data_IF_220395066236
#
_entry.id   IF_220395066236
#
_cell.length_a   1.000
_cell.length_b   1.000
_cell.length_c   1.000
_cell.angle_alpha   90.00
_cell.angle_beta   90.00
_cell.angle_gamma   90.00
#
_symmetry.space_group_name_H-M   'P 1'
#
loop_
_entity.id
_entity.type
_entity.pdbx_description
1 polymer ?
#
# COMPACT_ATOMS: atom_id res chain seq x y z
N UNK A 1 -5.62 -14.87 26.83
CA UNK A 1 -6.82 -15.14 27.97
C UNK A 1 -5.61 -16.59 29.01
N UNK A 2 -6.55 -17.77 28.48
CA UNK A 2 -6.06 -18.63 29.79
C UNK A 2 -4.47 -18.26 30.50
N UNK A 3 -3.65 -18.80 29.68
CA UNK A 3 -2.40 -18.26 30.14
C UNK A 3 -2.56 -16.58 31.17
N UNK A 4 -3.03 -15.92 30.78
CA UNK A 4 -2.64 -14.90 31.83
C UNK A 4 -3.45 -15.39 32.90
N UNK A 5 -4.95 -16.03 32.88
CA UNK A 5 -5.62 -16.42 34.19
C UNK A 5 -4.81 -17.34 34.99
N UNK A 6 -4.17 -18.09 34.51
CA UNK A 6 -3.13 -19.01 35.45
C UNK A 6 -1.54 -18.46 36.06
N UNK A 7 -1.46 -17.75 35.38
CA UNK A 7 -0.43 -16.52 36.07
C UNK A 7 -0.75 -15.56 37.14
N UNK A 8 -2.09 -15.62 36.57
CA UNK A 8 -2.55 -14.48 37.82
C UNK A 8 -3.74 -14.88 39.32
N UNK A 9 -3.07 -16.25 39.05
CA UNK A 9 -4.11 -17.37 40.12
C UNK A 9 -5.32 -17.60 40.03
N UNK A 10 -6.03 -17.19 38.44
CA UNK A 10 -7.45 -16.93 37.95
C UNK A 10 -7.97 -18.26 37.93
N UNK A 11 -6.41 -19.20 37.57
CA UNK A 11 -7.28 -20.86 36.86
C UNK A 11 -5.97 -21.47 37.23
N UNK A 12 -6.34 -22.31 37.60
CA UNK A 12 -4.83 -23.86 38.01
C UNK A 12 -4.29 -24.14 36.57
N UNK A 13 -4.93 -24.37 35.58
CA UNK A 13 -4.52 -24.94 34.56
C UNK A 13 -5.49 -24.40 33.08
N UNK A 14 -4.59 -24.20 32.11
CA UNK A 14 -4.89 -23.66 30.52
C UNK A 14 -5.39 -24.84 29.94
N UNK A 15 -6.58 -24.70 29.53
CA UNK A 15 -7.22 -26.03 28.98
C UNK A 15 -7.33 -25.78 27.34
N UNK A 16 -6.18 -24.88 26.69
CA UNK A 16 -6.79 -24.93 25.15
C UNK A 16 -4.82 -25.09 25.14
N UNK A 17 -4.21 -25.24 25.40
CA UNK A 17 -2.90 -25.48 25.61
C UNK A 17 -2.63 -26.87 24.39
N UNK A 18 -3.40 -27.60 24.32
CA UNK A 18 -3.09 -29.26 23.71
C UNK A 18 -4.35 -28.93 22.39
N UNK A 19 -4.85 -28.10 22.65
CA UNK A 19 -5.91 -27.17 21.32
C UNK A 19 -5.01 -27.01 19.47
N UNK A 20 -4.10 -26.34 19.97
CA UNK A 20 -2.86 -25.87 19.17
C UNK A 20 -2.98 -26.45 17.98
N UNK A 21 -2.63 -28.07 18.20
CA UNK A 21 -2.41 -29.17 17.42
C UNK A 21 -3.17 -29.68 16.81
N UNK A 22 -4.81 -29.46 17.54
CA UNK A 22 -6.07 -30.21 17.16
C UNK A 22 -6.78 -29.05 16.70
N UNK A 23 -6.56 -27.58 16.42
CA UNK A 23 -7.07 -26.88 15.20
C UNK A 23 -6.02 -26.64 13.62
N UNK A 24 -6.81 -26.63 12.86
CA UNK A 24 -6.32 -26.99 11.49
C UNK A 24 -6.37 -25.22 11.02
N UNK A 25 -5.22 -24.94 10.99
CA UNK A 25 -5.06 -23.67 10.80
C UNK A 25 -5.74 -23.16 9.49
N UNK A 26 -6.31 -22.25 9.55
CA UNK A 26 -7.40 -21.81 8.25
C UNK A 26 -6.22 -21.95 6.48
N UNK A 27 -6.50 -22.18 5.71
CA UNK A 27 -5.89 -22.08 4.11
C UNK A 27 -5.60 -20.67 4.01
N UNK A 28 -4.50 -20.03 4.13
CA UNK A 28 -4.09 -18.25 3.74
C UNK A 28 -4.62 -18.07 2.18
N UNK A 29 -5.64 -17.51 1.95
CA UNK A 29 -5.71 -16.97 1.11
C UNK A 29 -4.96 -15.79 0.59
N UNK A 30 -4.25 -16.53 -0.42
CA UNK A 30 -3.51 -14.93 -1.25
C UNK A 30 -4.29 -14.01 -1.73
N UNK A 31 -4.33 -12.79 -1.35
CA UNK A 31 -5.09 -11.67 -2.55
C UNK A 31 -5.34 -11.92 -3.59
N UNK A 32 -6.14 -11.49 -4.35
CA UNK A 32 -5.38 -11.56 -5.75
C UNK A 32 -5.32 -10.43 -6.17
N UNK A 33 -4.61 -10.62 -7.32
CA UNK A 33 -3.28 -9.86 -7.33
C UNK A 33 -2.99 -9.65 -9.25
N UNK A 34 -2.59 -8.75 -9.70
CA UNK A 34 -1.98 -8.63 -11.44
C UNK A 34 -1.29 -9.42 -11.17
N UNK A 35 -0.06 -10.12 -12.74
CA UNK A 35 0.42 -10.60 -13.19
C UNK A 35 0.87 -9.11 -13.92
N UNK A 36 2.59 -9.28 -14.90
CA UNK A 36 2.29 -8.00 -15.99
C UNK A 36 1.67 -8.27 -16.88
N UNK A 37 1.44 -9.17 -17.80
CA UNK A 37 0.58 -8.91 -18.62
C UNK A 37 -0.66 -8.88 -18.87
N UNK A 38 -1.45 -8.86 -16.91
CA UNK A 38 -2.39 -8.21 -16.61
C UNK A 38 -2.62 -6.64 -16.79
N UNK A 39 -1.71 -5.83 -16.40
CA UNK A 39 -1.79 -4.29 -15.72
C UNK A 39 -1.63 -3.97 -16.96
N UNK A 40 -1.65 -4.10 -17.88
CA UNK A 40 -1.86 -2.86 -19.35
C UNK A 40 -3.18 -2.63 -19.39
N UNK A 41 -3.87 -3.96 -19.50
CA UNK A 41 -5.53 -4.20 -19.59
C UNK A 41 -6.04 -3.22 -18.19
N UNK A 42 -5.98 -3.40 -17.51
CA UNK A 42 -6.29 -3.10 -16.11
C UNK A 42 -5.47 -1.45 -16.00
N UNK A 43 -4.86 -0.81 -16.35
CA UNK A 43 -4.03 0.52 -16.65
C UNK A 43 -5.46 1.02 -17.75
N UNK A 44 -5.67 0.42 -18.70
CA UNK A 44 -6.80 1.32 -19.51
C UNK A 44 -7.72 1.37 -19.37
N UNK A 45 -8.73 0.14 -18.71
CA UNK A 45 -9.25 -0.18 -17.68
C UNK A 45 -10.09 0.92 -16.50
N UNK A 46 -8.56 1.36 -15.96
CA UNK A 46 -8.92 2.56 -14.77
C UNK A 46 -8.84 3.77 -15.26
N UNK A 47 -8.43 4.29 -16.68
CA UNK A 47 -8.11 5.20 -17.53
C UNK A 47 -9.81 6.02 -17.52
N UNK A 48 -10.29 4.57 -18.49
CA UNK A 48 -11.74 4.51 -18.80
C UNK A 48 -12.53 4.62 -17.37
N UNK A 49 -12.28 4.85 -16.56
CA UNK A 49 -13.06 4.19 -15.10
C UNK A 49 -14.12 5.98 -15.24
N UNK A 50 -15.55 5.92 -15.50
CA UNK A 50 -16.24 7.24 -15.53
C UNK A 50 -16.65 7.85 -13.87
N UNK A 51 -16.33 7.30 -12.83
CA UNK A 51 -16.22 7.98 -11.76
C UNK A 51 -14.91 9.08 -11.28
N UNK A 52 -15.26 9.31 -9.73
CA UNK A 52 -14.50 10.32 -9.31
C UNK A 52 -12.86 10.44 -9.48
N UNK A 53 -12.23 11.46 -10.63
CA UNK A 53 -10.91 11.66 -10.39
C UNK A 53 -10.14 11.21 -9.36
N UNK A 54 -10.31 11.34 -8.16
CA UNK A 54 -10.06 11.55 -6.90
C UNK A 54 -10.02 9.87 -6.51
N UNK A 55 -11.02 8.84 -6.58
CA UNK A 55 -11.10 7.87 -6.69
C UNK A 55 -9.87 7.09 -7.33
N UNK A 56 -10.15 7.92 -9.23
CA UNK A 56 -9.11 7.11 -10.02
C UNK A 56 -7.82 7.02 -9.57
N UNK A 57 -7.21 8.65 -9.20
CA UNK A 57 -5.92 8.77 -9.19
C UNK A 57 -5.25 8.03 -7.98
N UNK A 58 -6.38 7.89 -6.36
CA UNK A 58 -5.82 6.86 -5.65
C UNK A 58 -5.74 5.82 -5.75
N UNK A 59 -6.40 5.02 -6.90
CA UNK A 59 -5.91 3.96 -6.95
C UNK A 59 -4.94 3.18 -7.61
N UNK A 60 -4.40 4.83 -8.98
CA UNK A 60 -3.28 4.61 -9.79
C UNK A 60 -1.93 5.04 -8.63
N UNK A 61 -2.21 5.61 -7.41
CA UNK A 61 -1.16 6.09 -7.09
C UNK A 61 -1.14 4.70 -5.72
N UNK A 62 -1.77 4.28 -5.34
CA UNK A 62 -1.82 2.75 -4.30
C UNK A 62 -0.69 1.89 -5.18
N UNK A 63 -0.89 1.96 -6.48
CA UNK A 63 -0.35 0.91 -8.06
C UNK A 63 1.24 1.19 -7.49
N UNK A 64 1.57 2.90 -7.77
CA UNK A 64 2.95 3.76 -8.47
C UNK A 64 3.58 3.45 -6.77
N UNK A 65 3.03 3.47 -5.65
CA UNK A 65 3.60 3.45 -4.22
C UNK A 65 3.69 2.58 -3.45
N UNK A 66 3.53 1.74 -3.76
CA UNK A 66 3.18 0.32 -3.01
C UNK A 66 2.95 0.25 -1.68
N UNK A 67 1.92 1.35 -1.04
CA UNK A 67 1.67 2.01 0.23
C UNK A 67 0.31 1.05 0.46
N UNK A 68 0.53 1.02 2.10
CA UNK A 68 -1.33 0.15 2.38
C UNK A 68 -2.03 0.96 1.91
N UNK A 69 -3.55 0.48 1.93
CA UNK A 69 -4.65 0.97 1.40
C UNK A 69 -4.94 2.06 2.86
N UNK A 70 -4.79 1.89 3.73
CA UNK A 70 -5.16 2.42 4.60
C UNK A 70 -4.21 4.17 4.85
N UNK A 71 -2.77 3.69 4.57
CA UNK A 71 -1.68 4.54 4.72
C UNK A 71 -1.95 5.34 3.59
N UNK A 72 -2.78 5.43 2.12
CA UNK A 72 -3.10 6.08 0.86
C UNK A 72 -4.50 6.77 1.29
N UNK A 73 -4.92 6.22 2.12
CA UNK A 73 -6.68 6.99 2.25
C UNK A 73 -6.42 7.74 3.49
N UNK A 74 -5.40 7.66 4.05
CA UNK A 74 -5.50 8.40 5.55
C UNK A 74 -4.25 9.46 4.79
N UNK A 75 -3.76 9.78 3.83
CA UNK A 75 -2.89 10.70 3.50
C UNK A 75 -3.13 12.22 3.87
N UNK A 76 -2.48 12.75 4.45
CA UNK A 76 -2.87 14.28 4.77
C UNK A 76 -1.87 15.53 3.77
N UNK A 77 -2.18 16.40 2.98
CA UNK A 77 -1.26 17.33 2.55
C UNK A 77 0.13 17.64 2.91
N UNK A 78 -0.25 17.93 4.48
CA UNK A 78 1.29 18.19 5.20
C UNK A 78 2.53 16.79 4.82
N UNK A 79 1.96 16.06 4.74
CA UNK A 79 3.22 14.97 4.35
C UNK A 79 3.29 15.15 3.22
N UNK A 80 3.03 15.27 2.15
CA UNK A 80 3.32 15.42 0.77
C UNK A 80 4.18 16.87 0.20
N UNK A 81 5.36 17.00 0.37
CA UNK A 81 6.64 17.63 -0.76
C UNK A 81 6.73 17.24 -1.74
N UNK A 82 6.10 17.96 -2.76
CA UNK A 82 5.70 17.98 -3.92
C UNK A 82 7.31 18.94 -4.69
N UNK A 83 8.43 19.74 -4.09
CA UNK A 83 9.06 20.39 -4.40
C UNK A 83 10.61 18.65 -4.32
N UNK A 84 10.62 18.50 -3.24
CA UNK A 84 11.17 17.30 -3.00
C UNK A 84 11.21 15.88 -3.36
N UNK A 85 9.41 15.72 -4.26
CA UNK A 85 9.57 14.69 -4.70
C UNK A 85 9.76 13.34 -3.47
N UNK A 86 8.81 13.53 -2.10
CA UNK A 86 8.43 13.00 -1.69
C UNK A 86 7.07 12.94 -0.29
N UNK A 87 7.12 11.69 -0.11
CA UNK A 87 5.51 11.33 0.83
C UNK A 87 6.36 10.94 1.92
N UNK A 88 6.02 11.81 3.32
CA UNK A 88 6.49 11.46 4.58
C UNK A 88 5.24 10.77 5.57
N UNK A 89 5.01 9.76 5.65
CA UNK A 89 3.96 9.00 6.88
C UNK A 89 4.72 8.89 7.99
N UNK A 90 3.48 9.97 9.25
CA UNK A 90 3.75 9.87 10.25
C UNK A 90 3.96 8.24 10.93
N UNK A 91 5.06 7.98 11.93
CA UNK A 91 4.63 6.48 12.83
C UNK A 91 3.80 6.39 13.57
N UNK A 92 2.71 7.15 13.44
CA UNK A 92 1.58 6.77 14.45
C UNK A 92 0.23 6.12 13.39
N UNK A 93 0.40 6.44 12.20
CA UNK A 93 -0.20 6.03 11.21
C UNK A 93 0.23 4.39 10.50
N UNK A 94 1.74 3.87 11.17
CA UNK A 94 2.34 2.83 10.63
C UNK A 94 2.16 1.58 11.73
N UNK A 95 1.51 0.76 10.59
CA UNK A 95 1.61 -0.69 12.01
C UNK A 95 2.61 -0.66 12.67
N UNK A 96 3.86 -0.45 12.10
CA UNK A 96 5.07 -0.65 12.95
C UNK A 96 5.86 0.73 13.90
N UNK A 97 4.83 1.25 13.86
CA UNK A 97 5.11 2.59 14.62
C UNK A 97 6.62 3.42 13.95
N UNK A 98 6.82 3.20 13.01
CA UNK A 98 8.05 3.85 12.31
C UNK A 98 7.98 4.76 11.26
N UNK A 99 8.21 6.19 10.85
CA UNK A 99 7.79 7.01 10.00
C UNK A 99 8.51 6.13 8.96
N UNK A 100 7.89 6.58 7.93
CA UNK A 100 7.92 5.98 6.43
C UNK A 100 8.10 6.84 4.90
N UNK A 101 9.28 7.10 4.87
CA UNK A 101 9.28 8.38 3.60
C UNK A 101 9.53 7.49 2.18
N UNK A 102 8.05 7.74 1.24
CA UNK A 102 8.00 7.63 0.05
C UNK A 102 8.97 7.87 -1.40
N UNK A 103 9.53 8.19 -1.76
CA UNK A 103 10.05 8.65 -2.56
C UNK A 103 8.89 8.60 -3.96
N UNK A 104 8.65 9.81 -4.63
CA UNK A 104 7.12 9.62 -5.59
C UNK A 104 8.15 9.82 -7.13
N UNK A 105 7.45 9.09 -7.66
CA UNK A 105 7.96 9.20 -9.52
C UNK A 105 7.29 10.45 -9.68
N UNK A 106 7.79 10.18 -11.14
CA UNK A 106 7.16 11.98 -11.62
C UNK A 106 6.03 11.68 -11.96
N UNK A 107 5.24 10.51 -12.23
CA UNK A 107 4.00 9.83 -12.75
C UNK A 107 2.96 10.04 -11.35
N UNK A 108 3.66 9.76 -10.03
CA UNK A 108 3.29 9.85 -8.88
C UNK A 108 2.92 11.54 -8.31
N UNK A 109 4.39 12.29 -8.56
CA UNK A 109 4.05 13.20 -8.17
C UNK A 109 2.60 14.15 -9.18
N UNK A 110 2.29 13.98 -10.39
CA UNK A 110 1.53 14.55 -11.68
C UNK A 110 0.36 13.97 -11.08
N UNK A 111 0.02 13.00 -10.46
CA UNK A 111 -1.13 12.92 -9.48
C UNK A 111 -1.45 13.27 -8.82
N UNK A 112 -0.60 13.73 -7.90
CA UNK A 112 -0.94 14.61 -6.70
C UNK A 112 -1.18 15.74 -6.78
N UNK A 113 -0.50 16.50 -7.80
CA UNK A 113 -0.62 17.90 -8.66
C UNK A 113 -1.99 17.63 -8.88
N UNK A 114 -2.28 16.87 -9.65
CA UNK A 114 -3.39 16.82 -10.15
C UNK A 114 -5.19 16.88 -8.52
N UNK A 115 -4.77 15.93 -8.42
CA UNK A 115 -5.45 15.91 -7.21
C UNK A 115 -5.45 17.60 -5.91
N UNK A 116 -4.24 17.83 -6.13
CA UNK A 116 -4.43 19.22 -5.31
C UNK A 116 -4.99 20.52 -5.72
N UNK A 117 -5.32 20.24 -7.27
CA UNK A 117 -6.39 21.13 -7.40
C UNK A 117 -7.54 21.02 -7.05
N UNK A 118 -8.02 19.57 -6.95
CA UNK A 118 -9.42 19.38 -6.39
C UNK A 118 -9.74 19.77 -4.93
N UNK A 119 -8.96 18.72 -4.10
CA UNK A 119 -8.70 18.69 -2.56
C UNK A 119 -7.13 19.34 -1.35
N UNK A 120 -6.79 19.65 -2.53
CA UNK A 120 -5.36 20.65 -1.74
C UNK A 120 -5.94 21.73 -0.54
N UNK A 121 -7.22 22.35 -0.16
CA UNK A 121 -7.79 23.54 0.72
C UNK A 121 -8.06 22.52 1.79
N UNK A 122 -8.24 21.24 1.71
CA UNK A 122 -8.80 20.15 2.74
C UNK A 122 -7.68 19.83 3.44
N UNK A 123 -7.75 19.11 4.16
CA UNK A 123 -6.71 18.37 5.24
C UNK A 123 -6.13 17.22 4.75
N UNK A 124 -7.17 16.22 4.47
CA UNK A 124 -6.72 15.42 3.70
C UNK A 124 -6.65 15.36 1.56
N UNK A 125 -5.43 14.32 1.48
CA UNK A 125 -5.63 14.35 0.19
C UNK A 125 -6.96 13.37 -0.50
N UNK A 126 -7.48 12.46 0.23
CA UNK A 126 -8.33 11.74 -0.23
C UNK A 126 -9.75 11.81 0.89
N UNK A 127 -10.58 12.77 0.13
CA UNK A 127 -11.22 13.26 1.80
C UNK A 127 -12.84 11.96 1.57
N UNK A 128 -13.14 12.10 2.17
CA UNK A 128 -14.57 11.43 1.80
C UNK A 128 -15.61 12.25 1.28
N UNK A 129 -16.79 11.55 0.15
CA UNK A 129 -17.24 11.95 -0.85
C UNK A 129 -18.65 12.64 0.22
N UNK A 130 -19.09 12.11 1.62
CA UNK A 130 -20.07 12.62 2.13
C UNK A 130 -19.98 13.69 3.21
N UNK A 131 -18.40 13.66 3.27
CA UNK A 131 -17.76 14.51 4.90
C UNK A 131 -16.64 14.52 4.30
N UNK A 132 -15.84 15.59 4.13
CA UNK A 132 -14.43 16.32 3.65
C UNK A 132 -13.73 15.82 5.28
N UNK A 133 -14.39 16.07 6.03
CA UNK A 133 -13.35 15.94 7.58
C UNK A 133 -13.35 14.47 7.49
N UNK A 134 -13.19 13.45 7.11
CA UNK A 134 -13.01 12.18 7.00
C UNK A 134 -11.87 11.96 5.74
N UNK A 135 -11.64 10.54 5.81
CA UNK A 135 -10.78 9.99 5.05
C UNK A 135 -12.03 9.28 4.18
N UNK A 136 -11.27 8.79 2.60
CA UNK A 136 -12.00 8.17 1.70
C UNK A 136 -12.10 6.81 2.20
N UNK A 137 -13.42 6.34 1.93
CA UNK A 137 -13.88 4.81 2.16
C UNK A 137 -12.97 3.92 2.42
N UNK A 138 -12.76 2.73 3.03
CA UNK A 138 -12.37 1.69 3.04
C UNK A 138 -12.40 1.04 1.61
N UNK A 139 -13.49 0.56 1.43
CA UNK A 139 -14.47 0.05 0.27
C UNK A 139 -13.96 0.75 -1.28
N UNK A 140 -13.80 1.91 -1.18
CA UNK A 140 -13.76 3.08 -2.61
C UNK A 140 -12.75 2.68 -3.49
N UNK A 141 -11.53 2.45 -3.04
CA UNK A 141 -10.49 1.32 -3.65
C UNK A 141 -11.19 0.48 -4.80
N UNK A 142 -11.51 -0.44 -4.03
CA UNK A 142 -12.11 -2.27 -4.13
C UNK A 142 -13.64 -1.83 -5.14
N UNK A 143 -14.16 -0.69 -4.61
CA UNK A 143 -15.09 -0.54 -5.86
C UNK A 143 -14.98 0.01 -7.08
N UNK A 144 -13.47 0.81 -7.06
CA UNK A 144 -13.04 1.08 -8.48
C UNK A 144 -12.94 -0.24 -8.99
N UNK A 145 -11.72 -0.73 -8.64
CA UNK A 145 -11.35 -2.11 -9.67
C UNK A 145 -12.60 -3.24 -9.94
N UNK A 146 -13.40 -3.12 -9.07
CA UNK A 146 -15.04 -4.26 -9.47
C UNK A 146 -15.88 -3.19 -9.95
N UNK A 147 -15.64 -1.99 -10.41
CA UNK A 147 -16.68 -1.16 -11.46
C UNK A 147 -15.80 -1.71 -12.85
N UNK A 148 -14.57 -1.69 -12.37
CA UNK A 148 -13.22 -1.50 -14.28
C UNK A 148 -13.31 -2.99 -14.94
N UNK A 149 -14.09 -3.96 -14.05
CA UNK A 149 -14.41 -5.57 -14.20
C UNK A 149 -13.63 -6.62 -13.86
N UNK A 150 -12.55 -6.09 -12.81
CA UNK A 150 -11.34 -6.64 -12.26
C UNK A 150 -12.14 -7.16 -10.92
N UNK A 151 -13.38 -7.48 -10.60
CA UNK A 151 -13.79 -8.21 -9.12
C UNK A 151 -13.60 -9.82 -9.07
N UNK A 152 -12.66 -9.84 -8.07
CA UNK A 152 -12.06 -10.96 -7.81
C UNK A 152 -10.72 -11.49 -8.43
N UNK A 153 -10.35 -10.52 -9.08
CA UNK A 153 -8.94 -10.68 -10.05
C UNK A 153 -8.27 -9.91 -9.44
N UNK A 154 -8.10 -8.90 -8.71
CA UNK A 154 -7.25 -7.48 -8.33
C UNK A 154 -7.85 -7.13 -6.79
N UNK A 155 -7.13 -6.84 -5.54
CA UNK A 155 -7.27 -6.30 -5.08
C UNK A 155 -6.53 -4.54 -4.64
N UNK A 156 -6.51 -3.71 -3.96
CA UNK A 156 -5.97 -2.88 -3.58
C UNK A 156 -4.60 -3.36 -2.52
N UNK A 157 -4.70 -4.36 -1.93
CA UNK A 157 -3.76 -4.60 -0.91
C UNK A 157 -2.82 -5.64 -1.97
N UNK A 158 -3.74 -6.54 -3.22
CA UNK A 158 -2.80 -7.51 -4.35
C UNK A 158 -1.70 -6.24 -5.19
N UNK A 159 -2.56 -5.29 -5.03
CA UNK A 159 -1.14 -4.20 -5.55
C UNK A 159 0.34 -4.01 -5.62
N UNK A 160 0.50 -4.51 -3.75
CA UNK A 160 1.41 -4.63 -3.57
C UNK A 160 2.44 -5.98 -3.70
N UNK A 161 1.50 -7.29 -4.10
CA UNK A 161 2.76 -8.37 -4.58
C UNK A 161 2.53 -8.14 -6.05
N UNK A 162 1.97 -7.46 -6.47
CA UNK A 162 2.18 -7.16 -8.07
C UNK A 162 3.43 -6.50 -8.36
N UNK A 163 3.59 -5.12 -7.47
CA UNK A 163 4.68 -4.17 -7.22
C UNK A 163 5.87 -5.36 -6.64
N UNK A 164 6.00 -5.93 -5.82
CA UNK A 164 6.91 -7.03 -5.37
C UNK A 164 7.60 -7.96 -6.90
N UNK A 165 6.25 -8.78 -7.12
CA UNK A 165 6.55 -9.86 -7.86
C UNK A 165 7.59 -9.10 -9.09
N UNK A 166 6.74 -7.82 -9.66
CA UNK A 166 7.56 -7.35 -10.66
C UNK A 166 8.98 -6.84 -10.64
N UNK A 167 9.00 -6.46 -9.22
CA UNK A 167 10.82 -5.73 -8.99
C UNK A 167 11.60 -6.47 -9.05
N UNK A 168 10.90 -7.88 -7.86
CA UNK A 168 12.22 -8.77 -7.60
C UNK A 168 12.65 -9.42 -9.27
N UNK A 169 11.61 -9.64 -9.70
CA UNK A 169 11.90 -10.30 -11.12
C UNK A 169 12.63 -10.04 -12.50
N UNK A 170 12.82 -8.35 -12.25
CA UNK A 170 13.50 -7.39 -12.72
C UNK A 170 14.94 -7.07 -12.06
N UNK A 171 15.10 -7.92 -10.88
CA UNK A 171 16.32 -7.67 -10.24
C UNK A 171 17.06 -6.45 -9.63
N UNK A 172 15.81 -5.77 -9.43
CA UNK A 172 15.76 -4.81 -8.22
C UNK A 172 16.31 -5.36 -6.95
N UNK A 173 17.22 -4.63 -6.21
CA UNK A 173 17.82 -4.90 -4.70
C UNK A 173 16.45 -5.12 -3.60
N UNK A 174 16.64 -6.52 -3.12
CA UNK A 174 15.47 -6.77 -2.22
C UNK A 174 15.45 -5.91 -1.18
N UNK A 175 16.21 -5.23 -0.26
CA UNK A 175 15.96 -4.12 0.92
C UNK A 175 15.41 -3.29 0.34
N UNK A 176 15.66 -2.45 -0.75
CA UNK A 176 14.74 -1.12 -1.38
C UNK A 176 13.33 -1.78 -1.62
N UNK A 177 13.36 -2.96 -2.33
CA UNK A 177 11.69 -3.45 -2.36
C UNK A 177 11.30 -3.49 -0.73
N UNK A 178 11.61 -4.50 0.35
CA UNK A 178 10.89 -4.42 1.36
C UNK A 178 10.81 -2.96 2.42
N UNK A 179 11.92 -2.24 1.68
CA UNK A 179 11.46 -1.16 2.75
C UNK A 179 10.63 -0.40 1.90
N UNK A 180 10.60 -0.20 0.82
CA UNK A 180 9.36 0.71 -0.09
C UNK A 180 8.24 0.28 0.10
N UNK A 181 7.72 -1.47 0.74
CA UNK A 181 6.58 -2.11 0.94
C UNK A 181 6.61 -1.83 2.55
N UNK A 182 7.34 -1.30 3.26
CA UNK A 182 7.51 -1.09 5.06
C UNK A 182 7.19 -2.36 5.75
N UNK A 183 8.13 -3.63 5.02
CA UNK A 183 8.15 -4.51 5.56
C UNK A 183 8.64 -4.56 6.69
N UNK A 184 8.30 -5.54 7.60
CA UNK A 184 9.30 -5.85 9.01
C UNK A 184 10.80 -6.54 8.35
N UNK A 185 11.56 -6.18 8.97
CA UNK A 185 12.89 -7.16 8.82
C UNK A 185 12.64 -8.36 10.16
N UNK A 186 12.69 -10.11 9.11
CA UNK A 186 12.46 -10.75 9.93
C UNK A 186 13.61 -11.21 11.01
N UNK A 187 14.67 -10.89 10.61
CA UNK A 187 15.90 -10.44 11.50
C UNK A 187 16.06 -9.26 12.27
N UNK A 188 15.62 -9.89 13.70
CA UNK A 188 15.06 -8.63 14.89
C UNK A 188 16.47 -7.48 15.20
N UNK A 189 17.60 -8.51 15.02
CA UNK A 189 19.01 -7.60 14.93
C UNK A 189 19.36 -6.93 14.12
N UNK A 190 18.94 -7.34 12.50
CA UNK A 190 19.07 -6.16 11.78
C UNK A 190 17.89 -5.09 11.47
N UNK A 191 16.74 -5.74 11.92
CA UNK A 191 15.70 -4.57 12.24
C UNK A 191 15.86 -3.33 13.17
N UNK A 192 16.78 -3.87 14.13
CA UNK A 192 17.19 -2.65 15.50
C UNK A 192 17.96 -1.71 14.91
N UNK A 193 19.28 -2.03 13.87
CA UNK A 193 20.23 -0.92 13.94
C UNK A 193 20.15 -0.73 12.16
N UNK A 194 19.57 -1.01 11.28
CA UNK A 194 18.99 -1.04 9.93
C UNK A 194 18.02 0.10 9.71
N UNK A 195 18.96 1.67 9.96
CA UNK A 195 18.53 2.67 9.84
C UNK A 195 18.03 3.27 8.47
N UNK A 196 18.66 2.50 7.18
CA UNK A 196 18.83 3.07 5.74
C UNK A 196 17.30 2.88 5.88
N UNK A 197 17.14 4.25 4.67
CA UNK A 197 15.94 4.47 4.06
C UNK A 197 15.84 3.92 2.40
N UNK A 198 17.58 4.17 1.99
CA UNK A 198 17.59 3.58 0.05
C UNK A 198 17.26 4.68 -0.03
N UNK A 199 17.14 6.03 -0.20
CA UNK A 199 15.98 7.12 -0.91
C UNK A 199 16.61 7.21 -2.10
N UNK A 200 17.63 7.41 -2.38
CA UNK A 200 18.30 7.08 -4.15
C UNK A 200 17.67 6.00 -4.73
N UNK A 201 18.17 4.73 -4.50
CA UNK A 201 17.88 3.39 -5.48
C UNK A 201 16.55 3.15 -5.57
N UNK A 202 15.81 3.39 -4.11
CA UNK A 202 14.09 3.56 -4.21
C UNK A 202 13.39 4.40 -5.34
N UNK A 203 13.99 5.61 -5.35
CA UNK A 203 13.46 6.37 -6.15
C UNK A 203 13.51 6.13 -7.50
N UNK A 204 15.05 5.61 -8.26
CA UNK A 204 15.16 5.08 -9.38
C UNK A 204 14.51 3.80 -9.35
N UNK A 205 14.41 2.74 -8.59
CA UNK A 205 13.23 1.85 -8.75
C UNK A 205 11.98 2.53 -8.93
N UNK A 206 11.65 3.00 -8.14
CA UNK A 206 10.59 3.75 -8.39
C UNK A 206 9.89 4.24 -9.49
N UNK A 207 10.70 5.02 -10.40
CA UNK A 207 10.61 5.73 -11.64
C UNK A 207 10.56 4.40 -12.32
N UNK A 208 11.55 3.94 -12.95
CA UNK A 208 11.50 2.66 -13.48
C UNK A 208 10.45 1.48 -13.53
N UNK A 209 9.64 1.43 -12.45
CA UNK A 209 8.07 1.04 -12.14
C UNK A 209 6.93 1.72 -12.94
N UNK A 210 7.28 2.85 -12.41
CA UNK A 210 6.24 3.83 -13.20
C UNK A 210 6.31 3.90 -14.45
N UNK A 211 7.66 3.74 -15.21
CA UNK A 211 7.88 4.13 -16.51
C UNK A 211 7.48 2.75 -17.09
N UNK A 212 7.71 1.54 -16.63
CA UNK A 212 7.00 0.17 -17.23
C UNK A 212 5.53 0.16 -16.79
N UNK A 213 5.28 0.62 -15.85
CA UNK A 213 3.76 0.89 -16.27
C UNK A 213 2.76 1.53 -16.83
N UNK A 214 3.42 2.73 -17.22
CA UNK A 214 3.53 3.27 -18.21
C UNK A 214 3.55 3.03 -20.00
N UNK A 215 4.31 2.00 -19.93
CA UNK A 215 4.52 1.11 -21.53
C UNK A 215 3.56 0.27 -21.34
N UNK A 216 3.20 -0.58 -20.62
CA UNK A 216 2.53 -1.81 -20.57
C UNK A 216 0.70 -0.90 -20.97
N UNK A 217 0.46 0.40 -20.71
CA UNK A 217 -0.71 1.21 -20.64
C UNK A 217 -0.79 1.24 -22.26
N UNK A 218 0.27 1.73 -22.83
CA UNK A 218 0.36 1.98 -24.17
C UNK A 218 0.34 1.15 -25.19
N UNK A 219 0.70 -0.16 -24.66
CA UNK A 219 1.14 -1.22 -25.90
C UNK A 219 -0.04 -2.13 -25.62
#
# INVERSE_FOLDING_TARGET
>A
IFTYAVITGRAEHNPVVDLAGALKSPKQKHFPHLLADQLGGFLRALNDYPGSVVTRNATRLLMLTGTRTIELRAAEWTEIDLEKGIWQIPSIRMKMRRPHVVPLSTQAKALFEEIHQITGRGRFVFPGRNDTGKTMSEASINQVIKRIGYDGKATGHGFRHTMSTILHEQGFNTAWIETQLAHADKNSIRGTYNHAQYLDGRREMLQWYADYMGALEKG
#
